data_IF_603642095585
#
_entry.id   IF_603642095585
#
_cell.length_a   1.000
_cell.length_b   1.000
_cell.length_c   1.000
_cell.angle_alpha   90.00
_cell.angle_beta   90.00
_cell.angle_gamma   90.00
#
_symmetry.space_group_name_H-M   'P 1'
#
loop_
_entity.id
_entity.type
_entity.pdbx_description
1 polymer ?
#
# COMPACT_ATOMS: atom_id res chain seq x y z
N UNK A 1 -13.03 1.62 4.90
CA UNK A 1 -12.06 0.28 5.38
C UNK A 1 -12.07 -0.75 4.52
N UNK A 2 -13.72 -1.09 4.21
CA UNK A 2 -13.67 -1.89 3.09
C UNK A 2 -12.71 -1.89 1.71
N UNK A 3 -12.27 -0.95 1.38
CA UNK A 3 -11.73 -0.83 0.20
C UNK A 3 -10.17 -0.88 0.84
N UNK A 4 -9.60 -0.74 1.80
CA UNK A 4 -8.07 -0.97 1.82
C UNK A 4 -7.99 -2.54 2.46
N UNK A 5 -8.75 -2.89 3.15
CA UNK A 5 -8.59 -4.13 3.16
C UNK A 5 -8.96 -5.13 2.15
N UNK A 6 -9.94 -4.54 0.84
CA UNK A 6 -9.54 -5.75 -0.11
C UNK A 6 -8.08 -5.03 -1.26
N UNK A 7 -8.15 -3.91 -0.58
CA UNK A 7 -7.06 -4.14 -1.62
C UNK A 7 -5.45 -4.40 -1.08
N UNK A 8 -5.35 -4.46 0.20
CA UNK A 8 -4.12 -5.20 1.08
C UNK A 8 -4.11 -6.72 0.77
N UNK A 9 -5.57 -7.00 0.78
CA UNK A 9 -5.95 -8.73 0.62
C UNK A 9 -5.23 -9.12 -0.58
N UNK A 10 -5.52 -8.15 -2.08
CA UNK A 10 -5.25 -8.56 -3.59
C UNK A 10 -3.41 -8.38 -3.24
N UNK A 11 -3.16 -6.96 -3.05
CA UNK A 11 -1.76 -6.61 -3.19
C UNK A 11 -0.21 -7.28 -2.19
N UNK A 12 -0.58 -7.41 -1.11
CA UNK A 12 -0.13 -8.45 -0.09
C UNK A 12 -0.30 -9.81 0.56
N UNK A 13 -1.68 -10.26 0.15
CA UNK A 13 -2.01 -11.76 0.60
C UNK A 13 -1.98 -12.35 -0.64
N UNK A 14 -2.45 -11.60 -1.39
CA UNK A 14 -2.35 -12.67 -2.72
C UNK A 14 -0.83 -12.27 -3.88
N UNK A 15 -0.81 -11.37 -4.38
CA UNK A 15 0.43 -11.07 -5.04
C UNK A 15 1.74 -11.21 -5.03
N UNK A 16 2.32 -10.27 -3.32
CA UNK A 16 3.23 -10.24 -3.11
C UNK A 16 3.61 -11.49 -2.26
N UNK A 17 2.41 -12.15 -1.50
CA UNK A 17 2.68 -13.59 -0.70
C UNK A 17 2.91 -14.37 -2.15
N UNK A 18 2.26 -14.96 -3.10
CA UNK A 18 2.57 -15.61 -3.91
C UNK A 18 3.88 -15.25 -4.76
N UNK A 19 4.44 -14.34 -5.47
CA UNK A 19 5.59 -13.86 -5.50
C UNK A 19 6.73 -14.23 -4.49
N UNK A 20 6.31 -13.94 -3.14
CA UNK A 20 7.24 -14.49 -2.39
C UNK A 20 7.85 -16.11 -2.68
N UNK A 21 6.63 -16.93 -2.60
CA UNK A 21 7.10 -18.24 -2.90
C UNK A 21 7.38 -18.75 -3.96
N UNK A 22 7.37 -18.08 -5.01
CA UNK A 22 7.76 -18.05 -5.99
C UNK A 22 9.66 -18.30 -6.55
N UNK A 23 9.84 -17.17 -5.40
CA UNK A 23 11.60 -17.15 -5.62
C UNK A 23 12.06 -18.22 -4.38
N UNK A 24 13.22 -18.69 -4.44
CA UNK A 24 13.94 -19.60 -3.74
C UNK A 24 14.23 -18.67 -2.79
N UNK A 25 14.50 -19.31 -1.70
CA UNK A 25 14.50 -18.95 0.23
C UNK A 25 16.23 -18.43 0.10
N UNK A 26 17.22 -18.72 -0.39
CA UNK A 26 18.41 -18.68 -0.65
C UNK A 26 19.00 -17.08 -1.31
N UNK A 27 18.02 -16.84 -2.18
CA UNK A 27 18.55 -15.27 -2.55
C UNK A 27 17.94 -13.95 -1.97
N UNK A 28 19.12 -13.22 -1.56
CA UNK A 28 18.57 -12.19 -0.86
C UNK A 28 17.20 -10.93 -1.95
N UNK A 29 17.24 -11.72 -2.86
CA UNK A 29 16.65 -10.99 -3.78
C UNK A 29 13.99 -11.81 -4.08
N UNK A 30 14.68 -12.17 -2.55
CA UNK A 30 13.35 -13.47 -2.57
C UNK A 30 12.29 -12.65 -1.74
N UNK A 31 12.65 -11.26 -1.11
CA UNK A 31 11.75 -10.12 -0.03
C UNK A 31 11.32 -9.34 -0.98
N UNK A 32 12.84 -8.42 -1.62
CA UNK A 32 12.59 -7.67 -2.44
C UNK A 32 11.64 -7.60 -3.75
N UNK A 33 12.13 -8.57 -4.25
CA UNK A 33 11.34 -8.30 -6.00
C UNK A 33 10.04 -8.78 -5.55
N UNK A 34 9.50 -9.30 -4.73
CA UNK A 34 7.83 -9.01 -4.78
C UNK A 34 6.95 -8.19 -4.01
N UNK A 35 7.97 -7.50 -2.64
CA UNK A 35 7.32 -6.18 -2.28
C UNK A 35 7.71 -4.95 -3.60
N UNK A 36 8.66 -4.87 -4.20
CA UNK A 36 9.17 -3.86 -5.54
C UNK A 36 7.53 -4.31 -6.24
N UNK A 37 7.57 -5.51 -6.87
CA UNK A 37 6.17 -5.37 -8.17
C UNK A 37 5.22 -5.24 -7.43
N UNK A 38 5.00 -5.88 -6.14
CA UNK A 38 4.10 -5.24 -5.53
C UNK A 38 3.19 -3.99 -5.57
N UNK A 39 4.44 -2.84 -4.98
CA UNK A 39 4.29 -1.52 -4.95
C UNK A 39 3.84 -1.02 -6.13
N UNK A 40 4.55 -1.44 -6.73
CA UNK A 40 5.05 -0.99 -8.03
C UNK A 40 2.89 -1.02 -9.08
N UNK A 41 3.17 -1.96 -9.25
CA UNK A 41 1.21 -2.61 -9.46
C UNK A 41 0.24 -1.65 -8.55
N UNK A 42 0.87 -1.45 -7.23
CA UNK A 42 -0.39 -0.63 -6.23
C UNK A 42 -0.23 0.87 -6.80
N UNK A 43 0.77 1.74 -7.01
CA UNK A 43 1.16 2.68 -7.86
C UNK A 43 -0.14 2.82 -9.13
N UNK A 44 0.39 2.02 -10.29
CA UNK A 44 -0.16 1.96 -11.55
C UNK A 44 -1.66 1.68 -11.61
N UNK A 45 -2.52 1.18 -11.02
CA UNK A 45 -3.78 0.97 -10.37
C UNK A 45 -4.62 2.21 -10.50
N UNK A 46 -3.79 2.96 -9.55
CA UNK A 46 -4.01 4.94 -8.97
C UNK A 46 -3.65 5.31 -10.05
N UNK A 47 -3.31 4.81 -11.24
CA UNK A 47 -3.09 6.47 -12.15
C UNK A 47 -4.14 7.32 -13.08
N UNK A 48 -5.42 7.15 -12.48
CA UNK A 48 -6.95 8.03 -12.19
C UNK A 48 -6.32 9.47 -11.60
N UNK A 49 -5.40 9.24 -10.69
CA UNK A 49 -5.33 10.51 -9.75
C UNK A 49 -4.14 11.10 -10.59
N UNK A 50 -3.72 10.92 -11.23
CA UNK A 50 -2.30 11.32 -12.43
C UNK A 50 -1.08 11.08 -11.62
N UNK A 51 -0.15 11.22 -12.01
CA UNK A 51 1.58 10.88 -12.16
C UNK A 51 2.19 11.13 -10.68
N UNK A 52 1.82 12.09 -10.54
CA UNK A 52 2.32 12.22 -8.93
C UNK A 52 1.63 11.93 -7.85
N UNK A 53 0.03 11.13 -8.31
CA UNK A 53 -0.50 10.45 -6.98
C UNK A 53 -0.12 8.72 -7.63
N UNK A 54 0.24 8.35 -8.63
CA UNK A 54 1.13 6.99 -8.57
C UNK A 54 2.55 7.02 -7.77
N UNK A 55 3.02 7.67 -8.14
CA UNK A 55 4.28 7.97 -7.49
C UNK A 55 4.45 7.82 -5.82
N UNK A 56 3.40 8.61 -5.49
CA UNK A 56 2.90 8.87 -4.23
C UNK A 56 2.50 7.57 -3.39
N UNK A 57 1.47 6.83 -4.21
CA UNK A 57 0.57 5.53 -3.97
C UNK A 57 1.75 4.89 -3.91
N UNK A 58 3.02 4.29 -5.08
CA UNK A 58 3.85 3.31 -4.82
C UNK A 58 4.66 4.01 -3.76
N UNK A 59 5.58 4.73 -3.54
CA UNK A 59 5.75 5.07 -1.88
C UNK A 59 5.14 4.62 -0.89
N UNK A 60 3.82 4.84 -0.66
CA UNK A 60 3.12 4.49 0.52
C UNK A 60 3.05 2.73 0.34
N UNK A 61 2.72 2.32 -1.39
CA UNK A 61 2.71 0.77 -1.08
C UNK A 61 3.97 0.29 -0.40
N UNK A 62 5.54 0.49 -0.60
CA UNK A 62 6.42 -0.11 -0.43
C UNK A 62 6.20 0.21 1.25
N UNK A 63 5.73 1.34 2.05
CA UNK A 63 5.62 1.08 3.44
C UNK A 63 4.94 0.12 3.76
N UNK A 64 3.18 0.04 3.19
CA UNK A 64 2.50 -1.05 3.78
C UNK A 64 3.24 -2.32 3.22
N UNK A 65 3.83 -2.69 2.05
CA UNK A 65 4.19 -3.99 1.82
C UNK A 65 5.49 -4.09 3.11
N UNK A 66 6.28 -3.34 3.60
CA UNK A 66 7.23 -3.59 4.26
C UNK A 66 6.93 -4.00 5.51
N UNK A 67 5.61 -2.96 6.13
CA UNK A 67 4.95 -3.34 7.45
C UNK A 67 4.32 -4.95 7.22
N UNK A 68 4.00 -5.18 6.26
CA UNK A 68 3.48 -6.61 6.24
C UNK A 68 4.44 -7.80 6.12
N UNK A 69 5.55 -7.48 5.46
CA UNK A 69 6.81 -8.15 5.15
C UNK A 69 8.03 -8.07 6.83
N UNK A 70 7.14 -7.22 7.64
CA UNK A 70 7.89 -7.13 8.62
C UNK A 70 7.45 -8.57 10.07
N UNK A 71 5.69 -7.94 9.96
CA UNK A 71 4.76 -8.42 10.93
C UNK A 71 4.47 -9.56 10.37
N UNK A 72 3.91 -10.40 8.99
CA UNK A 72 3.45 -11.29 9.15
C UNK A 72 1.51 -11.21 9.04
N UNK A 73 1.31 -10.19 9.27
CA UNK A 73 0.04 -9.94 9.64
C UNK A 73 -0.48 -8.43 8.94
N UNK A 74 -1.85 -9.16 7.90
CA UNK A 74 -2.22 -8.60 7.10
C UNK A 74 -3.01 -7.05 7.73
N UNK A 75 -3.46 -7.40 9.07
CA UNK A 75 -4.06 -6.19 9.73
C UNK A 75 -3.01 -4.94 9.62
N UNK A 76 -1.65 -5.51 10.21
CA UNK A 76 -1.17 -4.04 10.08
C UNK A 76 -0.68 -3.05 8.91
N UNK A 77 -0.36 -3.61 7.53
CA UNK A 77 -0.82 -3.43 6.26
C UNK A 77 -1.78 -2.95 6.40
N UNK A 78 -3.26 -3.39 6.71
CA UNK A 78 -4.75 -2.54 6.43
C UNK A 78 -4.61 -1.08 7.77
N UNK A 79 -3.97 -1.63 8.31
CA UNK A 79 -4.26 -0.35 9.87
C UNK A 79 -3.28 1.15 8.97
N UNK A 80 -1.83 0.76 8.64
CA UNK A 80 -0.96 1.33 8.29
C UNK A 80 -1.65 1.81 6.85
N UNK A 81 -2.41 1.42 6.43
CA UNK A 81 -2.80 2.00 4.66
C UNK A 81 -4.16 2.89 5.28
N UNK A 82 -4.92 2.36 5.98
CA UNK A 82 -6.36 3.02 6.37
C UNK A 82 -6.17 4.32 7.28
N UNK A 83 -4.88 4.28 8.05
CA UNK A 83 -4.01 5.70 8.82
C UNK A 83 -3.61 6.68 7.77
N UNK A 84 -2.95 5.94 6.84
CA UNK A 84 -2.41 7.62 5.87
C UNK A 84 -3.80 7.74 5.16
N UNK A 85 -4.55 7.02 4.92
CA UNK A 85 -5.71 7.66 4.31
C UNK A 85 -6.28 8.69 5.34
N UNK A 86 -6.47 8.30 6.30
CA UNK A 86 -7.21 8.97 7.55
C UNK A 86 -6.76 10.36 6.94
N UNK A 87 -5.24 10.68 7.38
CA UNK A 87 -4.24 11.50 7.58
C UNK A 87 -4.17 12.17 5.94
N UNK A 88 -4.78 11.64 5.29
CA UNK A 88 -4.58 12.19 3.86
C UNK A 88 -6.03 13.09 3.63
N UNK A 89 -7.12 12.42 4.00
CA UNK A 89 -8.05 12.80 4.22
C UNK A 89 -8.60 14.37 5.24
N UNK A 90 -7.44 14.09 6.67
CA UNK A 90 -8.24 15.27 7.80
C UNK A 90 -6.76 16.26 7.07
N UNK A 91 -6.13 16.29 6.76
CA UNK A 91 -4.32 17.01 6.24
C UNK A 91 -4.86 17.89 4.78
N UNK A 92 -5.15 16.97 3.69
CA UNK A 92 -4.80 17.31 2.39
C UNK A 92 -6.51 17.21 1.80
N UNK A 93 -7.18 16.76 2.10
CA UNK A 93 -8.61 16.71 1.73
C UNK A 93 -9.93 17.87 2.50
N UNK A 94 -9.23 17.72 3.71
CA UNK A 94 -10.35 18.66 4.69
C UNK A 94 -9.41 19.92 5.41
N UNK A 95 -9.05 20.85 5.27
CA UNK A 95 -10.73 21.71 6.45
C UNK A 95 -11.45 22.42 5.08
N UNK A 96 -12.27 22.01 4.11
CA UNK A 96 -12.96 22.73 4.00
C UNK A 96 -14.56 22.59 4.38
N UNK A 97 -14.81 23.81 4.95
CA UNK A 97 -15.90 24.11 5.88
C UNK A 97 -15.19 24.24 7.48
N UNK A 98 -15.15 25.64 7.67
CA UNK A 98 -15.45 26.07 9.13
C UNK A 98 -15.03 27.44 9.21
N UNK A 99 -15.30 27.91 8.37
CA UNK A 99 -14.91 29.65 8.02
C UNK A 99 -16.29 30.81 7.20
N UNK A 100 -17.23 30.00 7.39
CA UNK A 100 -18.77 30.73 6.30
C UNK A 100 -19.87 30.88 7.75
N UNK A 101 -19.74 31.48 8.55
CA UNK A 101 -20.73 31.83 9.53
C UNK A 101 -20.89 33.24 9.46
#
# INVERSE_FOLDING_TARGET
MSVCLAEETFFRGFIQQRLYYLFEKDSLWHKTIPLIVASLLFGLVHFAGGIGYVVASTVAGIGYGLAYQITQRIEVAILSHTLLNLVHLVLFTYPFSMNDV
#
